data_IF_280076761216
#
_entry.id   IF_280076761216
#
_cell.length_a   1.000
_cell.length_b   1.000
_cell.length_c   1.000
_cell.angle_alpha   90.00
_cell.angle_beta   90.00
_cell.angle_gamma   90.00
#
_symmetry.space_group_name_H-M   'P 1'
#
loop_
_entity.id
_entity.type
_entity.pdbx_description
1 polymer ?
#
# COMPACT_ATOMS: atom_id res chain seq x y z
N UNK A 1 5.94 5.94 -4.86
CA UNK A 1 4.95 6.76 -5.13
C UNK A 1 3.73 5.98 -5.87
N UNK A 2 3.97 6.19 -6.84
CA UNK A 2 2.33 5.89 -8.12
C UNK A 2 1.86 4.54 -7.13
N UNK A 3 2.47 3.39 -6.96
CA UNK A 3 1.31 2.23 -6.34
C UNK A 3 0.83 2.71 -5.10
N UNK A 4 1.24 3.63 -4.43
CA UNK A 4 0.87 3.99 -2.85
C UNK A 4 -0.12 4.92 -3.15
N UNK A 5 -0.49 5.48 -4.43
CA UNK A 5 -0.97 6.75 -4.65
C UNK A 5 -2.44 6.21 -5.48
N UNK A 6 -2.20 4.90 -6.20
CA UNK A 6 -2.86 4.54 -7.20
C UNK A 6 -3.70 3.21 -6.50
N UNK A 7 -3.72 2.88 -5.42
CA UNK A 7 -3.82 1.66 -5.03
C UNK A 7 -5.47 1.00 -4.82
N UNK A 8 -6.03 1.44 -6.08
CA UNK A 8 -7.40 1.02 -6.20
C UNK A 8 -7.04 -0.52 -6.97
N UNK A 9 -5.90 -1.14 -7.56
CA UNK A 9 -6.00 -1.69 -8.67
C UNK A 9 -4.80 -3.19 -8.25
N UNK A 10 -5.26 -4.32 -8.44
CA UNK A 10 -4.07 -5.17 -8.39
C UNK A 10 -3.11 -4.56 -8.91
N UNK A 11 -1.31 -4.84 -8.46
CA UNK A 11 -0.31 -5.08 -9.14
C UNK A 11 -0.35 -4.73 -10.76
N UNK A 12 -0.18 -5.62 -11.21
CA UNK A 12 -0.18 -5.90 -12.94
C UNK A 12 -0.79 -4.64 -13.59
N UNK A 13 -2.22 -3.84 -12.99
CA UNK A 13 -2.94 -2.89 -13.28
C UNK A 13 -2.65 -1.53 -13.05
N UNK A 14 -2.08 -1.87 -12.25
CA UNK A 14 -1.44 -0.75 -11.51
C UNK A 14 -0.12 -0.14 -12.59
N UNK A 15 0.45 -1.10 -13.02
CA UNK A 15 1.83 -0.91 -13.89
C UNK A 15 1.12 -0.70 -15.43
N UNK A 16 -0.30 -1.31 -15.94
CA UNK A 16 -0.76 -0.90 -17.02
C UNK A 16 -0.99 0.52 -17.01
N UNK A 17 -2.22 0.84 -16.12
CA UNK A 17 -2.21 1.67 -15.75
C UNK A 17 -0.58 3.13 -15.53
N UNK A 18 0.25 3.10 -15.22
CA UNK A 18 1.75 3.60 -15.12
C UNK A 18 2.04 4.24 -16.54
N UNK A 19 2.15 3.00 -17.33
CA UNK A 19 2.33 3.45 -18.70
C UNK A 19 1.38 4.33 -19.54
N UNK A 20 0.36 4.34 -19.63
CA UNK A 20 -0.94 5.09 -19.80
C UNK A 20 -0.72 6.63 -19.31
N UNK A 21 -0.61 6.48 -17.96
CA UNK A 21 -0.32 7.81 -17.23
C UNK A 21 0.06 7.43 -15.78
N UNK A 22 1.63 8.01 -15.63
CA UNK A 22 2.39 8.35 -14.39
C UNK A 22 1.38 9.16 -12.86
N UNK A 23 0.91 9.92 -13.85
CA UNK A 23 -0.20 11.00 -12.95
C UNK A 23 -1.53 10.60 -12.67
N UNK A 24 -1.34 9.57 -12.88
CA UNK A 24 -3.19 8.96 -12.40
C UNK A 24 -3.13 8.41 -10.73
N UNK A 25 -4.57 8.86 -10.56
CA UNK A 25 -4.37 8.59 -8.27
C UNK A 25 -5.65 7.62 -8.29
N UNK A 26 -6.99 7.82 -8.72
CA UNK A 26 -7.91 6.89 -8.31
C UNK A 26 -8.36 6.45 -9.75
N UNK A 27 -8.33 5.63 -9.82
CA UNK A 27 -8.93 4.90 -11.04
C UNK A 27 -9.75 3.95 -10.90
N UNK A 28 -11.32 3.76 -11.36
CA UNK A 28 -12.36 3.06 -11.38
C UNK A 28 -12.89 3.41 -12.52
N UNK A 29 -14.04 2.03 -12.45
CA UNK A 29 -14.84 1.59 -13.87
C UNK A 29 -15.81 2.74 -13.92
N UNK A 30 -16.39 3.30 -15.15
CA UNK A 30 -17.26 3.77 -15.42
C UNK A 30 -18.91 3.87 -14.52
N UNK A 31 -19.27 2.42 -14.23
CA UNK A 31 -20.34 2.02 -13.64
C UNK A 31 -19.95 2.82 -12.06
N UNK A 32 -18.55 2.13 -11.24
CA UNK A 32 -18.66 3.13 -9.86
C UNK A 32 -18.95 4.61 -9.77
N UNK A 33 -18.17 5.22 -10.99
CA UNK A 33 -18.06 7.02 -11.33
C UNK A 33 -19.91 7.02 -11.16
N UNK A 34 -20.23 6.31 -12.23
CA UNK A 34 -21.30 6.98 -12.19
C UNK A 34 -22.65 6.73 -10.76
N UNK A 35 -22.17 5.85 -10.14
CA UNK A 35 -22.79 5.49 -8.56
C UNK A 35 -22.71 6.81 -7.44
N UNK A 36 -20.91 7.23 -8.54
CA UNK A 36 -20.63 8.35 -7.07
C UNK A 36 -21.16 9.81 -8.12
N UNK A 37 -22.39 9.94 -8.77
CA UNK A 37 -22.82 10.98 -9.41
C UNK A 37 -21.57 11.50 -10.10
N UNK A 38 -20.83 10.86 -10.51
CA UNK A 38 -19.40 11.69 -11.96
C UNK A 38 -19.67 10.96 -13.55
N UNK A 39 -19.70 12.17 -13.94
CA UNK A 39 -19.34 11.70 -15.35
C UNK A 39 -18.09 12.01 -16.48
N UNK A 40 -17.70 10.88 -16.87
CA UNK A 40 -16.25 11.23 -17.88
C UNK A 40 -16.71 12.98 -18.36
N UNK A 41 -15.40 13.45 -18.52
CA UNK A 41 -15.16 14.65 -19.36
C UNK A 41 -14.95 14.91 -20.59
N UNK A 42 -15.44 15.53 -21.53
CA UNK A 42 -15.84 15.68 -22.62
C UNK A 42 -14.22 15.15 -23.67
N UNK A 43 -13.91 14.24 -24.72
CA UNK A 43 -13.04 14.01 -25.07
C UNK A 43 -11.77 13.19 -24.35
N UNK A 44 -12.00 12.64 -22.87
CA UNK A 44 -11.08 11.70 -22.54
C UNK A 44 -11.53 10.25 -22.58
N UNK A 45 -10.36 9.88 -22.64
CA UNK A 45 -10.36 8.34 -22.98
C UNK A 45 -9.70 7.38 -21.74
N UNK A 46 -10.44 6.46 -21.28
CA UNK A 46 -10.28 5.38 -20.08
C UNK A 46 -9.13 4.95 -20.60
N UNK A 47 -8.20 4.50 -18.94
CA UNK A 47 -7.20 3.65 -19.16
C UNK A 47 -7.49 2.48 -19.00
N UNK A 48 -7.11 1.39 -20.11
CA UNK A 48 -7.18 0.17 -20.55
C UNK A 48 -6.56 -0.34 -19.09
N UNK A 49 -7.05 -1.60 -18.44
CA UNK A 49 -6.51 -2.79 -17.49
C UNK A 49 -7.36 -3.90 -17.61
N UNK A 50 -6.87 -4.90 -17.17
CA UNK A 50 -6.99 -5.98 -17.22
C UNK A 50 -8.39 -6.75 -15.67
N UNK A 51 -9.62 -7.26 -16.31
CA UNK A 51 -9.99 -8.13 -15.09
C UNK A 51 -10.39 -9.41 -14.98
N UNK A 52 -9.86 -9.90 -14.28
CA UNK A 52 -10.65 -11.52 -14.19
C UNK A 52 -12.27 -12.02 -14.64
N UNK A 53 -12.46 -12.78 -15.50
CA UNK A 53 -13.95 -13.27 -15.80
C UNK A 53 -13.38 -14.57 -15.59
N UNK A 54 -14.48 -15.28 -14.77
CA UNK A 54 -15.03 -17.08 -15.00
C UNK A 54 -15.47 -16.93 -16.18
N UNK A 55 -15.09 -18.31 -16.81
CA UNK A 55 -15.93 -18.85 -17.71
C UNK A 55 -16.04 -20.58 -17.44
N UNK A 56 -16.92 -21.07 -17.99
CA UNK A 56 -17.12 -22.76 -18.31
C UNK A 56 -16.41 -22.87 -19.68
N UNK A 57 -14.84 -24.35 -19.53
CA UNK A 57 -15.06 -24.82 -20.40
C UNK A 57 -14.71 -26.08 -20.26
N UNK A 58 -15.74 -27.02 -20.76
CA UNK A 58 -15.14 -28.49 -21.05
C UNK A 58 -16.04 -29.12 -19.95
N UNK A 59 -16.96 -28.69 -19.00
CA UNK A 59 -17.59 -28.90 -17.77
C UNK A 59 -16.80 -28.06 -16.64
N UNK A 60 -15.62 -27.33 -16.69
CA UNK A 60 -14.65 -26.96 -15.92
C UNK A 60 -14.99 -25.50 -15.90
N UNK A 61 -14.66 -24.78 -14.46
CA UNK A 61 -14.62 -23.54 -14.39
C UNK A 61 -13.05 -22.96 -14.49
N UNK A 62 -13.27 -21.84 -15.20
CA UNK A 62 -11.76 -21.84 -15.62
C UNK A 62 -11.78 -20.02 -15.74
N UNK A 63 -10.57 -19.56 -14.99
CA UNK A 63 -10.05 -17.67 -14.84
C UNK A 63 -9.91 -17.08 -16.19
N UNK A 64 -10.31 -16.85 -16.64
CA UNK A 64 -9.86 -15.69 -17.96
C UNK A 64 -9.40 -14.18 -17.78
N UNK A 65 -9.10 -13.47 -18.69
CA UNK A 65 -9.22 -12.18 -18.40
C UNK A 65 -9.60 -11.42 -19.63
N UNK A 66 -10.56 -10.14 -19.28
CA UNK A 66 -11.02 -9.33 -20.57
C UNK A 66 -10.41 -8.00 -20.23
N UNK A 67 -10.13 -7.16 -21.66
CA UNK A 67 -9.61 -5.79 -21.40
C UNK A 67 -10.77 -5.16 -20.68
N UNK A 68 -10.91 -4.19 -19.66
CA UNK A 68 -11.45 -3.00 -19.30
C UNK A 68 -11.32 -1.56 -19.07
N UNK A 69 -12.25 -0.82 -19.44
CA UNK A 69 -11.35 1.02 -18.93
C UNK A 69 -12.31 1.23 -18.03
N UNK A 70 -11.24 2.15 -17.24
CA UNK A 70 -11.37 2.59 -16.34
C UNK A 70 -10.85 4.17 -16.30
N UNK A 71 -11.71 4.96 -15.25
CA UNK A 71 -11.50 6.77 -15.52
C UNK A 71 -10.48 6.64 -14.01
N UNK A 72 -9.19 7.84 -14.22
CA UNK A 72 -8.68 8.96 -13.36
C UNK A 72 -9.77 9.64 -13.04
N UNK A 73 -9.85 10.11 -11.21
CA UNK A 73 -10.65 11.02 -11.05
C UNK A 73 -10.58 12.48 -11.79
N UNK A 74 -9.22 12.69 -12.17
CA UNK A 74 -9.26 13.96 -13.22
C UNK A 74 -9.46 13.78 -14.40
N UNK A 75 -10.00 13.00 -14.91
CA UNK A 75 -10.89 13.39 -15.81
C UNK A 75 -12.26 13.06 -15.76
N UNK A 76 -12.81 13.01 -14.38
CA UNK A 76 -14.32 13.11 -14.05
C UNK A 76 -14.85 14.73 -13.66
N UNK A 77 -15.87 14.45 -14.56
CA UNK A 77 -16.73 15.91 -13.80
C UNK A 77 -17.54 15.47 -12.67
N UNK A 78 -18.20 16.76 -11.81
CA UNK A 78 -18.53 16.37 -10.39
C UNK A 78 -17.86 17.32 -9.38
N UNK A 79 -18.65 17.74 -8.27
CA UNK A 79 -17.56 18.15 -7.14
C UNK A 79 -16.28 17.25 -6.62
N UNK A 80 -15.21 18.12 -6.35
CA UNK A 80 -14.33 17.60 -5.44
C UNK A 80 -14.13 16.48 -5.14
N UNK A 81 -13.34 15.70 -4.51
CA UNK A 81 -13.38 14.63 -3.68
C UNK A 81 -13.25 15.49 -2.71
N UNK A 82 -13.80 15.19 -1.24
CA UNK A 82 -13.63 15.59 -0.03
C UNK A 82 -11.93 15.03 0.21
N UNK A 83 -10.86 16.47 0.11
CA UNK A 83 -9.58 16.61 0.93
C UNK A 83 -9.93 15.24 2.23
N UNK A 84 -9.24 13.96 1.96
CA UNK A 84 -9.10 13.06 3.08
C UNK A 84 -7.77 14.19 3.88
N UNK A 85 -8.75 14.39 5.59
CA UNK A 85 -8.16 14.98 6.56
C UNK A 85 -6.75 14.43 6.68
N UNK A 86 -5.62 15.76 6.02
CA UNK A 86 -4.21 15.52 6.23
C UNK A 86 -4.07 15.24 7.96
N UNK A 87 -3.39 13.65 8.43
CA UNK A 87 -3.17 13.72 9.23
C UNK A 87 -1.70 14.08 9.65
N UNK A 88 -1.57 14.38 11.31
CA UNK A 88 -0.52 15.23 11.42
C UNK A 88 0.84 13.51 11.35
N UNK A 89 1.70 14.14 11.96
CA UNK A 89 2.58 12.47 11.80
C UNK A 89 3.11 11.80 13.17
N UNK A 90 2.64 13.12 13.58
CA UNK A 90 2.22 12.36 15.52
C UNK A 90 0.93 11.70 15.67
N UNK A 91 -0.50 12.13 14.80
CA UNK A 91 -1.24 11.28 15.05
C UNK A 91 -1.08 9.81 14.01
N UNK A 92 -0.32 9.32 12.84
CA UNK A 92 0.58 8.62 12.26
C UNK A 92 0.49 7.65 12.76
N UNK A 93 1.91 8.38 13.97
CA UNK A 93 2.71 7.50 15.19
C UNK A 93 1.98 6.43 15.39
N UNK A 94 0.67 7.61 16.19
CA UNK A 94 0.22 7.23 17.32
C UNK A 94 -0.69 5.72 16.73
N UNK A 95 -1.19 5.78 15.27
CA UNK A 95 -1.99 5.17 15.43
C UNK A 95 -1.19 3.56 15.07
N UNK A 96 -0.38 4.26 14.30
CA UNK A 96 1.04 2.83 14.18
C UNK A 96 1.10 2.46 15.16
N UNK A 97 1.37 2.70 16.39
CA UNK A 97 1.71 2.22 18.00
C UNK A 97 0.71 1.66 18.48
N UNK A 98 -0.65 1.98 18.15
CA UNK A 98 -1.67 1.14 18.99
C UNK A 98 -2.11 -0.05 18.58
N UNK A 99 -2.53 -0.45 19.95
CA UNK A 99 -2.46 -2.17 19.40
C UNK A 99 -1.32 -2.84 18.80
N UNK A 100 -0.48 -2.54 18.96
CA UNK A 100 0.98 -3.65 18.40
C UNK A 100 1.01 -4.67 19.42
N UNK A 101 1.45 -5.96 18.76
CA UNK A 101 1.33 -6.79 19.88
C UNK A 101 3.07 -7.54 20.10
N UNK A 102 3.82 -6.32 19.99
CA UNK A 102 5.42 -6.50 19.69
C UNK A 102 5.87 -5.05 21.07
N UNK A 103 6.65 -5.23 21.79
CA UNK A 103 7.33 -4.42 22.42
C UNK A 103 8.46 -2.91 21.31
N UNK A 104 7.98 -2.17 21.93
CA UNK A 104 9.21 -1.14 21.18
C UNK A 104 10.05 -0.39 22.68
N UNK A 105 11.16 -0.10 21.97
CA UNK A 105 12.33 0.34 22.89
C UNK A 105 13.28 1.39 22.21
N UNK A 106 13.37 2.25 22.94
CA UNK A 106 14.71 3.31 22.58
C UNK A 106 15.67 2.70 22.72
N UNK A 107 17.04 2.83 21.78
CA UNK A 107 18.31 2.43 21.97
C UNK A 107 18.88 3.17 21.44
N UNK A 108 20.30 3.59 22.14
CA UNK A 108 21.34 4.21 21.87
C UNK A 108 22.33 4.25 20.91
N UNK A 109 22.50 2.44 20.97
CA UNK A 109 23.96 1.86 20.98
C UNK A 109 22.99 0.96 20.16
N UNK A 110 22.23 0.94 18.83
CA UNK A 110 21.90 0.24 17.51
C UNK A 110 23.31 0.61 16.76
N UNK A 111 23.72 -0.77 15.59
CA UNK A 111 24.55 -0.90 14.85
C UNK A 111 24.50 0.48 13.90
N UNK A 112 25.66 0.81 13.68
CA UNK A 112 25.83 1.86 12.52
C UNK A 112 24.86 1.73 11.37
N UNK A 113 24.33 2.93 10.44
CA UNK A 113 23.16 2.45 9.84
C UNK A 113 21.76 2.33 10.07
N UNK A 114 21.61 1.32 11.41
CA UNK A 114 20.31 0.62 11.47
C UNK A 114 19.83 1.58 12.36
N UNK A 115 18.28 1.84 12.06
CA UNK A 115 17.36 2.80 12.12
C UNK A 115 16.40 2.41 13.58
N UNK A 116 16.09 1.36 12.87
CA UNK A 116 14.97 0.16 13.75
C UNK A 116 15.28 -1.27 13.49
N UNK A 117 15.44 -1.92 14.53
CA UNK A 117 15.93 -3.54 14.94
C UNK A 117 14.34 -3.98 15.32
N UNK A 118 14.10 -5.40 14.91
CA UNK A 118 13.48 -5.94 15.14
C UNK A 118 13.75 -7.46 15.72
N UNK A 119 13.66 -7.83 16.94
CA UNK A 119 13.89 -8.69 17.68
C UNK A 119 13.53 -9.81 17.91
N UNK A 120 13.09 -10.95 17.29
CA UNK A 120 12.15 -12.21 17.20
C UNK A 120 11.99 -12.70 18.97
N UNK A 121 13.23 -13.25 19.24
CA UNK A 121 13.49 -13.96 20.16
C UNK A 121 12.94 -13.02 21.42
N UNK A 122 12.76 -12.02 21.99
CA UNK A 122 12.48 -11.00 22.93
C UNK A 122 10.86 -10.36 22.31
N UNK A 123 10.58 -10.51 20.82
CA UNK A 123 9.19 -9.76 20.67
C UNK A 123 9.25 -8.59 20.51
N UNK A 124 10.69 -7.68 20.36
CA UNK A 124 10.76 -6.51 20.44
C UNK A 124 11.35 -5.59 19.39
N UNK A 125 10.74 -4.09 19.05
CA UNK A 125 11.20 -3.41 18.14
C UNK A 125 12.32 -2.59 18.69
N UNK A 126 13.70 -2.31 18.47
CA UNK A 126 14.62 -1.17 19.08
C UNK A 126 14.45 -0.20 18.23
N UNK A 127 14.56 1.21 18.62
CA UNK A 127 14.07 1.90 17.44
C UNK A 127 15.72 3.29 18.03
N UNK A 128 16.21 3.47 17.50
CA UNK A 128 17.46 4.68 17.29
C UNK A 128 16.75 6.14 17.67
N UNK A 129 17.33 6.22 18.26
CA UNK A 129 16.94 7.20 19.47
C UNK A 129 17.58 8.48 18.52
N UNK A 130 16.68 10.03 18.67
CA UNK A 130 17.35 11.25 17.98
C UNK A 130 17.14 11.15 16.56
N UNK A 131 16.61 10.22 15.82
CA UNK A 131 15.72 10.59 14.42
C UNK A 131 14.83 11.47 14.29
N UNK A 132 14.81 12.13 13.05
CA UNK A 132 13.40 12.67 13.04
C UNK A 132 11.98 12.36 12.40
N UNK A 133 10.76 12.72 12.57
CA UNK A 133 9.57 11.97 12.63
C UNK A 133 9.81 11.32 11.32
N UNK A 134 9.82 11.73 10.36
CA UNK A 134 9.40 11.03 8.96
C UNK A 134 10.61 9.70 8.72
N UNK A 135 11.60 9.98 9.36
CA UNK A 135 13.05 8.70 9.63
C UNK A 135 11.98 7.59 10.29
N UNK A 136 11.82 7.81 11.67
CA UNK A 136 11.19 7.31 12.46
C UNK A 136 10.29 6.68 12.39
N UNK A 137 9.29 7.29 11.28
CA UNK A 137 7.77 6.37 11.17
C UNK A 137 8.18 5.02 9.92
N UNK A 138 9.09 5.28 9.28
CA UNK A 138 9.15 4.82 7.99
C UNK A 138 9.97 3.57 8.71
N UNK A 139 11.27 4.01 9.57
CA UNK A 139 11.65 2.74 10.22
C UNK A 139 11.05 1.94 11.27
N UNK A 140 9.99 2.78 12.13
CA UNK A 140 9.34 1.99 12.75
C UNK A 140 7.81 0.88 11.97
N UNK A 141 7.49 1.23 10.74
CA UNK A 141 6.94 0.61 10.15
C UNK A 141 7.51 -0.63 9.48
N UNK A 142 8.31 -0.36 9.32
CA UNK A 142 8.67 -1.44 8.32
C UNK A 142 9.93 -2.67 9.50
N UNK A 143 9.63 -2.23 10.61
CA UNK A 143 10.50 -3.13 11.64
C UNK A 143 9.35 -3.85 12.39
N UNK A 144 8.04 -3.06 12.46
CA UNK A 144 6.52 -3.82 12.68
C UNK A 144 6.14 -4.38 11.93
N UNK A 145 5.79 -4.49 10.32
CA UNK A 145 5.70 -5.11 9.31
C UNK A 145 6.72 -6.37 8.93
N UNK A 146 7.88 -6.71 9.57
CA UNK A 146 8.74 -7.48 10.00
C UNK A 146 7.99 -8.41 11.15
N UNK A 147 8.05 -7.79 12.08
CA UNK A 147 7.52 -8.41 13.08
C UNK A 147 5.85 -9.29 12.92
N UNK A 148 5.15 -8.94 12.52
CA UNK A 148 4.00 -9.16 11.48
C UNK A 148 4.11 -10.62 10.55
N UNK A 149 5.01 -10.28 10.05
CA UNK A 149 5.32 -11.23 9.53
C UNK A 149 5.71 -12.79 10.18
N UNK A 150 6.78 -12.84 11.24
CA UNK A 150 7.30 -13.60 12.51
C UNK A 150 6.06 -14.30 12.72
N UNK A 151 5.99 -15.76 11.97
CA UNK A 151 5.15 -16.73 12.79
C UNK A 151 5.46 -17.04 14.12
N UNK A 152 6.41 -16.75 14.30
CA UNK A 152 6.72 -17.42 16.11
C UNK A 152 7.05 -18.95 15.77
N UNK A 153 7.27 -19.79 15.13
CA UNK A 153 7.74 -20.82 14.87
C UNK A 153 9.50 -21.14 15.25
N UNK A 154 10.11 -19.67 15.70
CA UNK A 154 11.52 -20.30 15.20
C UNK A 154 12.28 -20.01 14.16
N UNK A 155 11.63 -20.05 13.25
CA UNK A 155 12.28 -20.16 11.83
C UNK A 155 12.38 -18.75 11.01
N UNK A 156 11.99 -17.57 11.93
CA UNK A 156 12.10 -16.09 11.50
C UNK A 156 13.63 -16.04 10.68
N UNK A 157 13.52 -15.74 9.44
CA UNK A 157 14.60 -15.03 9.04
C UNK A 157 14.59 -13.64 7.92
N UNK A 158 14.86 -12.63 8.90
CA UNK A 158 15.16 -11.60 7.89
C UNK A 158 14.90 -11.44 6.80
N UNK A 159 15.70 -11.80 6.24
CA UNK A 159 16.25 -11.83 4.76
C UNK A 159 15.22 -12.14 3.34
N UNK A 160 14.84 -13.13 4.41
CA UNK A 160 13.36 -13.80 3.61
C UNK A 160 12.12 -12.52 3.25
N UNK A 161 12.24 -12.39 4.59
CA UNK A 161 10.57 -11.40 4.39
C UNK A 161 10.99 -9.75 4.20
N UNK A 162 12.52 -9.13 4.33
CA UNK A 162 12.69 -7.55 4.31
C UNK A 162 12.12 -7.12 2.79
N UNK A 163 11.92 -8.05 1.61
CA UNK A 163 11.20 -7.29 0.89
C UNK A 163 9.95 -7.06 0.91
N UNK A 164 9.01 -7.67 1.45
CA UNK A 164 7.96 -7.89 1.62
C UNK A 164 7.80 -6.44 2.75
N UNK A 165 8.00 -6.59 4.02
CA UNK A 165 8.09 -5.34 4.84
C UNK A 165 8.26 -4.23 4.37
N UNK A 166 9.29 -4.01 3.45
CA UNK A 166 9.28 -3.04 2.66
C UNK A 166 8.44 -2.56 2.45
N UNK A 167 7.60 -3.35 1.40
CA UNK A 167 6.57 -2.95 0.27
C UNK A 167 5.39 -2.70 1.62
N UNK A 168 5.12 -3.42 2.52
CA UNK A 168 4.08 -3.45 3.35
C UNK A 168 4.64 -2.10 4.00
N UNK A 169 5.24 -1.64 4.47
CA UNK A 169 5.60 -0.13 5.13
C UNK A 169 6.07 1.31 4.23
N UNK A 170 5.46 0.52 2.92
CA UNK A 170 5.01 2.03 2.67
C UNK A 170 4.07 2.55 1.71
#
# INVERSE_FOLDING_TARGET
DFMAQCNTQKTPNLLLIYGQNPQATVVKSYDYWKAENRSPKSGVHGYTYMVSTEYEKDGEMRTGYTISKGFDISQMSGKPLEERPQRSMEELIQSVLKDQPVRMQIADNLPEGIQAQYIPKQRTVYVRNGMDENTTFHAVNRELACAALDQHDGNYVRKKVNAQAYCAAY
#
